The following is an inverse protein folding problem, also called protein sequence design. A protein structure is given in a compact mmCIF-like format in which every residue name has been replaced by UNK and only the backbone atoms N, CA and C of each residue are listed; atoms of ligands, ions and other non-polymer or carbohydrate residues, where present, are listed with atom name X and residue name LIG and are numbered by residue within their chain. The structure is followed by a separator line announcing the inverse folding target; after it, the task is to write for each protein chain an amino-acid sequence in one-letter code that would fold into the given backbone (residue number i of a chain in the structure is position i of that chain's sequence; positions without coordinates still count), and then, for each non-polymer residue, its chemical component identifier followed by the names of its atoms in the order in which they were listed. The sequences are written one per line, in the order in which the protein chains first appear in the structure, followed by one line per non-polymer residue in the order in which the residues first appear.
data_IF_562294913194
#
_entry.id   IF_562294913194
#
_cell.length_a   1.000
_cell.length_b   1.000
_cell.length_c   1.000
_cell.angle_alpha   90.00
_cell.angle_beta   90.00
_cell.angle_gamma   90.00
#
_symmetry.space_group_name_H-M   'P 1'
#
loop_
_entity.id
_entity.type
_entity.pdbx_description
1 polymer ?
#
# COMPACT_ATOMS: atom_id res chain seq x y z
N UNK A 1 -14.57 10.42 -0.78
CA UNK A 1 -12.86 10.84 0.20
C UNK A 1 -12.71 9.16 -0.79
N UNK A 2 -11.33 9.70 -0.81
CA UNK A 2 -10.08 8.65 -1.43
C UNK A 2 -9.57 7.57 -0.41
N UNK A 3 -9.60 6.24 -0.53
CA UNK A 3 -8.46 5.47 0.10
C UNK A 3 -7.24 5.35 0.63
N UNK A 4 -7.06 5.64 -0.85
CA UNK A 4 -5.67 6.01 -0.79
C UNK A 4 -5.06 7.05 -1.66
N UNK A 5 -3.91 8.17 -1.85
CA UNK A 5 -3.31 8.98 -2.69
C UNK A 5 -2.21 7.93 -3.18
N UNK A 6 -1.61 7.64 -4.85
CA UNK A 6 -0.48 7.36 -5.20
C UNK A 6 0.06 8.85 -6.00
N UNK A 7 1.46 9.33 -5.57
CA UNK A 7 2.30 9.64 -5.72
C UNK A 7 2.26 9.63 -7.47
N UNK A 8 2.81 10.27 -8.29
CA UNK A 8 3.36 10.18 -9.67
C UNK A 8 4.59 9.58 -9.55
N UNK A 9 5.45 9.56 -8.76
CA UNK A 9 6.50 8.73 -8.83
C UNK A 9 6.48 7.24 -8.18
N UNK A 10 5.31 6.88 -7.69
CA UNK A 10 4.59 5.84 -6.30
C UNK A 10 4.36 5.12 -8.49
N UNK A 11 3.44 6.21 -8.62
CA UNK A 11 2.97 5.03 -10.32
C UNK A 11 3.78 4.50 -11.02
N UNK A 12 4.73 5.38 -11.45
CA UNK A 12 5.56 4.97 -12.25
C UNK A 12 6.59 3.92 -12.14
N UNK A 13 6.85 3.57 -10.46
CA UNK A 13 7.54 2.83 -10.36
C UNK A 13 6.53 1.35 -9.91
N UNK A 14 4.83 1.54 -9.63
CA UNK A 14 4.33 0.47 -10.63
C UNK A 14 4.35 0.18 -11.57
N UNK A 15 4.27 0.61 -12.01
CA UNK A 15 4.32 0.52 -13.89
C UNK A 15 5.50 -0.46 -14.79
N UNK A 16 6.64 -0.06 -13.62
CA UNK A 16 7.84 -0.37 -13.92
C UNK A 16 8.35 -1.87 -13.10
N UNK A 17 7.37 -2.32 -11.80
CA UNK A 17 7.58 -3.51 -11.49
C UNK A 17 6.39 -4.24 -12.12
N UNK A 18 5.16 -3.42 -12.49
CA UNK A 18 4.43 -4.45 -13.46
C UNK A 18 5.06 -4.88 -14.67
N UNK A 19 5.34 -3.93 -14.68
CA UNK A 19 6.47 -4.75 -16.71
C UNK A 19 7.76 -5.48 -16.30
N UNK A 20 8.49 -5.51 -15.41
CA UNK A 20 9.80 -6.46 -15.08
C UNK A 20 9.21 -7.51 -14.53
N UNK A 21 8.18 -7.48 -14.41
CA UNK A 21 8.16 -8.91 -13.47
C UNK A 21 6.62 -9.56 -14.33
N UNK A 22 6.44 -8.79 -15.19
CA UNK A 22 5.20 -9.44 -16.08
C UNK A 22 3.69 -9.76 -15.27
N UNK A 23 3.62 -9.24 -14.14
CA UNK A 23 2.76 -8.80 -13.44
C UNK A 23 1.54 -7.79 -13.68
N UNK A 24 -0.34 -8.45 -13.54
CA UNK A 24 -0.83 -7.71 -13.52
C UNK A 24 -1.14 -6.38 -12.57
N UNK A 25 -1.35 -6.46 -11.16
CA UNK A 25 -0.92 -5.84 -9.73
C UNK A 25 0.13 -5.84 -8.91
N UNK A 26 0.47 -4.47 -9.04
CA UNK A 26 0.96 -4.73 -7.25
C UNK A 26 0.29 -4.20 -5.92
N UNK A 27 0.26 -5.44 -5.09
CA UNK A 27 -0.46 -5.31 -3.90
C UNK A 27 0.32 -4.77 -2.70
N UNK A 28 -1.07 -3.94 -1.88
CA UNK A 28 -0.18 -3.36 -0.44
C UNK A 28 -1.38 -4.21 0.60
N UNK A 29 -1.03 -4.75 1.59
CA UNK A 29 -1.71 -5.31 2.44
C UNK A 29 -1.06 -5.23 4.18
N UNK A 30 -2.00 -4.93 5.03
CA UNK A 30 -1.69 -4.80 6.31
C UNK A 30 -1.48 -6.62 6.80
N UNK A 31 -0.42 -6.69 7.27
CA UNK A 31 -0.08 -7.81 8.36
C UNK A 31 -0.22 -7.81 9.86
N UNK A 32 -0.80 -8.43 10.76
CA UNK A 32 -0.62 -8.86 11.62
C UNK A 32 0.93 -9.06 12.18
N UNK A 33 1.85 -8.81 12.96
CA UNK A 33 3.00 -8.93 13.14
C UNK A 33 3.92 -7.74 13.22
N UNK A 34 5.39 -8.01 13.94
CA UNK A 34 6.55 -7.06 13.88
C UNK A 34 6.83 -6.50 14.97
N UNK A 35 7.42 -5.67 15.26
CA UNK A 35 7.88 -5.29 16.29
C UNK A 35 6.92 -4.01 17.10
N UNK A 36 5.85 -3.66 16.17
CA UNK A 36 5.09 -2.31 16.32
C UNK A 36 3.42 -2.93 16.53
N UNK A 37 3.60 -4.50 15.90
CA UNK A 37 1.99 -4.98 16.04
C UNK A 37 1.78 -5.28 14.69
N UNK A 38 2.15 -4.33 13.46
CA UNK A 38 1.25 -4.56 11.96
C UNK A 38 2.51 -4.20 11.37
N UNK A 39 2.83 -4.46 9.95
CA UNK A 39 3.78 -4.88 8.79
C UNK A 39 2.50 -4.62 7.73
N UNK A 40 3.48 -3.38 6.54
CA UNK A 40 2.83 -3.57 5.26
C UNK A 40 3.26 -4.43 4.83
N UNK A 41 2.66 -4.84 4.00
CA UNK A 41 3.13 -6.21 2.79
C UNK A 41 2.72 -5.93 1.59
N UNK A 42 3.98 -5.97 1.14
CA UNK A 42 3.86 -5.54 -0.78
C UNK A 42 3.79 -7.39 -1.21
N UNK A 43 2.81 -6.96 -1.98
CA UNK A 43 3.17 -8.62 -2.81
C UNK A 43 2.07 -8.11 -4.81
N UNK A 44 2.09 -8.86 -5.67
CA UNK A 44 1.96 -8.94 -6.68
C UNK A 44 0.60 -10.15 -6.97
N UNK A 45 -0.42 -9.86 -8.37
CA UNK A 45 -1.20 -10.56 -8.80
C UNK A 45 -0.63 -10.73 -9.93
N UNK A 46 -0.53 -11.35 -10.67
CA UNK A 46 -0.28 -12.23 -11.91
C UNK A 46 -1.31 -11.96 -13.04
N UNK A 47 -2.44 -12.05 -12.69
CA UNK A 47 -3.86 -11.75 -13.23
C UNK A 47 -4.79 -10.96 -12.32
N UNK A 48 -5.51 -10.64 -13.70
CA UNK A 48 -6.99 -10.25 -12.74
C UNK A 48 -7.95 -10.84 -12.03
N UNK A 49 -7.88 -12.44 -12.43
CA UNK A 49 -8.81 -13.40 -11.63
C UNK A 49 -8.25 -13.13 -10.44
N UNK A 50 -6.78 -12.88 -9.83
CA UNK A 50 -7.32 -13.10 -8.35
C UNK A 50 -7.26 -11.62 -7.12
N UNK A 51 -7.95 -10.67 -7.90
CA UNK A 51 -8.88 -9.85 -7.32
C UNK A 51 -10.31 -10.11 -6.75
N UNK A 52 -10.18 -9.73 -5.65
CA UNK A 52 -11.40 -10.07 -4.65
C UNK A 52 -12.04 -8.76 -4.97
N UNK A 53 -13.83 -9.24 -4.45
CA UNK A 53 -14.77 -8.48 -4.24
C UNK A 53 -14.60 -7.28 -3.68
N UNK A 54 -13.81 -7.32 -2.28
CA UNK A 54 -13.76 -6.17 -1.20
C UNK A 54 -11.82 -5.72 -1.32
N UNK A 55 -11.82 -6.14 -2.64
CA UNK A 55 -10.35 -5.45 -2.82
C UNK A 55 -10.54 -4.23 -3.45
N UNK A 56 -9.83 -2.67 -3.58
CA UNK A 56 -9.83 -1.20 -3.32
C UNK A 56 -8.95 -1.55 -4.70
N UNK A 57 -9.33 -0.70 -6.10
CA UNK A 57 -8.28 -1.34 -6.86
C UNK A 57 -8.18 0.15 -7.53
N UNK A 58 -6.56 0.78 -7.90
CA UNK A 58 -6.61 1.67 -8.17
C UNK A 58 -5.41 1.29 -9.75
N UNK A 59 -5.94 2.68 -10.76
CA UNK A 59 -5.10 2.10 -11.82
C UNK A 59 -4.15 3.65 -11.63
N UNK A 60 -2.58 3.03 -12.46
CA UNK A 60 -1.82 4.50 -13.50
C UNK A 60 -2.24 4.66 -14.14
N UNK A 61 -1.61 6.01 -14.72
CA UNK A 61 -1.34 6.49 -15.69
C UNK A 61 -1.43 5.45 -17.34
N UNK A 62 -0.40 4.42 -16.63
CA UNK A 62 0.06 3.94 -18.17
C UNK A 62 -0.69 2.20 -17.71
N UNK A 63 -2.62 2.14 -17.06
CA UNK A 63 -2.82 1.72 -17.10
C UNK A 63 -2.48 -0.05 -16.24
N UNK A 64 -1.35 -0.09 -15.67
CA UNK A 64 -1.31 -1.23 -14.58
C UNK A 64 -2.04 -0.82 -12.95
N UNK A 65 -2.02 -2.13 -12.38
CA UNK A 65 -2.74 -1.87 -11.13
C UNK A 65 -2.13 -1.86 -10.01
N UNK A 66 -2.89 -1.09 -8.92
CA UNK A 66 -2.30 -1.08 -7.59
C UNK A 66 -3.17 -1.63 -6.45
N UNK A 67 -3.24 -2.79 -5.88
CA UNK A 67 -4.33 -2.90 -5.20
C UNK A 67 -4.24 -2.75 -3.72
N UNK A 68 -5.29 -2.12 -3.36
CA UNK A 68 -5.36 -2.74 -1.43
C UNK A 68 -6.37 -4.01 -0.84
N UNK A 69 -6.06 -4.97 -0.35
CA UNK A 69 -6.57 -5.63 -0.23
C UNK A 69 -7.83 -5.85 0.99
N UNK A 70 -9.08 -6.03 0.58
CA UNK A 70 -10.29 -5.52 1.64
C UNK A 70 -10.17 -5.15 2.78
N UNK A 71 -9.36 -6.31 3.56
CA UNK A 71 -9.35 -6.66 4.91
C UNK A 71 -8.09 -5.05 5.54
N UNK A 72 -7.85 -4.51 4.32
CA UNK A 72 -6.32 -3.70 4.72
C UNK A 72 -7.08 -2.20 4.61
N UNK A 73 -8.32 -2.10 4.04
CA UNK A 73 -8.66 -0.71 3.55
C UNK A 73 -8.62 0.44 4.72
N UNK A 74 -9.74 -0.24 5.94
CA UNK A 74 -9.34 0.48 6.83
C UNK A 74 -8.47 0.90 7.70
N UNK A 75 -7.22 -0.14 7.84
CA UNK A 75 -6.11 0.91 7.94
C UNK A 75 -5.28 1.80 7.17
N UNK A 76 -5.16 1.83 5.50
CA UNK A 76 -4.80 2.27 5.19
C UNK A 76 -5.60 3.74 4.63
N UNK A 77 -6.91 3.96 5.14
CA UNK A 77 -7.80 5.18 4.86
C UNK A 77 -6.68 6.86 4.63
N UNK A 78 -6.87 7.29 4.00
CA UNK A 78 -6.05 8.72 3.70
C UNK A 78 -4.59 8.37 3.58
N UNK A 79 -4.11 7.42 2.99
CA UNK A 79 -2.72 7.26 3.45
C UNK A 79 -2.25 7.82 1.93
N UNK A 80 -1.28 8.05 1.89
CA UNK A 80 -0.36 8.65 0.59
C UNK A 80 1.19 7.73 0.60
N UNK A 81 0.61 7.01 -1.04
CA UNK A 81 2.29 6.10 -1.18
C UNK A 81 2.88 6.76 -2.02
N UNK A 82 4.44 7.24 -1.51
CA UNK A 82 5.26 7.82 -2.52
C UNK A 82 5.93 6.51 -2.69
N UNK A 83 7.19 6.99 -3.75
CA UNK A 83 8.36 6.62 -4.19
C UNK A 83 9.23 7.53 -3.91
N UNK A 84 10.88 7.11 -3.00
CA UNK A 84 11.66 8.20 -3.19
C UNK A 84 12.87 7.32 -3.88
N UNK A 85 13.90 7.77 -4.54
CA UNK A 85 15.15 7.51 -5.02
C UNK A 85 15.92 8.73 -4.76
N UNK A 86 17.10 8.17 -4.09
CA UNK A 86 18.12 8.90 -3.62
C UNK A 86 19.53 8.14 -3.25
N UNK A 87 20.57 8.76 -3.34
CA UNK A 87 21.64 8.17 -3.23
C UNK A 87 22.08 6.72 -2.44
N UNK A 88 21.25 6.58 -1.62
CA UNK A 88 21.02 5.60 -0.38
C UNK A 88 20.45 4.22 -1.12
N UNK A 89 19.33 4.64 -1.33
CA UNK A 89 18.31 3.36 -2.22
C UNK A 89 17.69 3.95 -3.39
N UNK A 90 16.42 3.22 -2.73
CA UNK A 90 15.22 2.82 -3.49
C UNK A 90 14.04 2.30 -3.05
N UNK A 91 12.85 3.12 -1.99
CA UNK A 91 12.02 2.95 -1.49
C UNK A 91 10.71 3.09 -1.57
N UNK A 92 9.16 2.69 -1.32
CA UNK A 92 8.39 2.92 -1.28
C UNK A 92 8.13 3.73 0.12
N UNK A 93 7.79 5.18 0.52
CA UNK A 93 7.37 5.66 1.61
C UNK A 93 6.13 5.74 1.67
N UNK A 94 5.19 5.18 2.93
CA UNK A 94 4.08 5.56 3.28
C UNK A 94 4.01 6.59 4.34
N UNK A 95 3.05 7.45 3.56
CA UNK A 95 2.94 8.30 5.29
C UNK A 95 1.26 7.92 5.03
N UNK A 96 0.90 7.37 6.76
CA UNK A 96 -0.45 6.92 6.76
C UNK A 96 -0.68 7.76 8.27
N UNK A 97 -2.09 8.87 8.03
CA UNK A 97 -2.74 9.24 8.93
C UNK A 97 -2.58 8.70 10.18
N UNK A 98 -3.07 7.43 10.49
CA UNK A 98 -3.66 6.37 11.59
C UNK A 98 -2.66 5.85 12.13
N UNK A 99 -1.45 5.78 11.57
CA UNK A 99 -0.09 4.85 12.12
C UNK A 99 -0.01 5.95 13.39
N UNK A 100 0.46 5.21 14.83
CA UNK A 100 0.54 6.06 16.29
C UNK A 100 2.12 5.89 15.94
N UNK A 101 2.59 5.00 15.18
CA UNK A 101 4.38 4.80 15.35
C UNK A 101 4.74 4.18 14.65
N UNK A 102 5.78 4.52 13.63
CA UNK A 102 6.47 3.70 12.52
C UNK A 102 8.08 3.18 13.09
N UNK A 103 8.47 1.87 12.98
CA UNK A 103 10.36 1.54 13.45
C UNK A 103 10.72 2.27 12.81
N UNK A 104 12.13 3.07 13.16
CA UNK A 104 12.76 3.91 12.04
C UNK A 104 13.30 2.75 10.83
N UNK A 105 12.85 1.90 11.04
CA UNK A 105 12.88 1.22 9.04
C UNK A 105 11.33 1.72 8.36
N UNK A 106 10.91 2.17 9.02
CA UNK A 106 9.29 2.32 7.70
C UNK A 106 8.37 0.77 7.88
N UNK A 107 8.71 -0.20 7.85
CA UNK A 107 8.06 -1.48 7.67
C UNK A 107 7.38 -1.85 8.19
N UNK A 108 7.25 -1.61 10.03
CA UNK A 108 6.46 -1.56 11.04
C UNK A 108 5.67 -1.01 11.26
N UNK A 109 4.51 -0.87 11.88
CA UNK A 109 3.61 0.52 12.43
C UNK A 109 2.66 -0.16 13.29
N UNK A 110 2.25 0.68 14.21
CA UNK A 110 0.97 0.42 15.27
C UNK A 110 -0.27 1.38 15.08
N UNK A 111 -1.35 0.77 14.95
CA UNK A 111 -2.89 1.26 15.00
C UNK A 111 -3.09 1.22 16.16
N UNK A 112 -4.21 2.39 16.44
CA UNK A 112 -5.11 2.83 17.82
C UNK A 112 -6.12 2.06 16.89
N UNK A 113 -6.85 1.09 17.74
CA UNK A 113 -8.39 0.06 16.85
C UNK A 113 -9.43 0.55 17.45
N UNK A 114 -9.13 1.35 18.40
CA UNK A 114 -11.02 2.21 18.85
C UNK A 114 -10.84 3.01 18.12
N UNK A 115 -10.09 3.66 17.14
CA UNK A 115 -9.88 4.76 16.54
C UNK A 115 -10.24 4.66 15.13
N UNK A 116 -10.19 3.10 14.22
CA UNK A 116 -10.33 2.95 12.92
C UNK A 116 -11.70 1.66 13.26
N UNK A 117 -12.46 1.83 14.22
CA UNK A 117 -13.62 1.08 14.54
C UNK A 117 -14.80 1.66 14.02
N UNK A 118 -14.91 3.24 13.67
CA UNK A 118 -16.25 3.80 13.73
C UNK A 118 -15.65 4.27 11.90
N UNK A 119 -16.61 3.31 11.43
CA UNK A 119 -17.40 3.62 10.38
C UNK A 119 -18.45 4.75 10.42
N UNK A 120 -18.50 5.62 10.44
CA UNK A 120 -19.52 7.14 10.42
C UNK A 120 -20.32 6.69 9.17
#
# INVERSE_FOLDING_TARGET
MTICTLTDAAKQQIDTICKENEVYAVTLNMKGGGCAGFEYKWGTYKTADELLDDDEVFTTDNKNVFVIGGASIMFLFGTVIDYKKDIMGSMFEIVNPNAKSSCGCGVSVNFDMDKLAIPA
#
